data_IF_840598048110
#
_entry.id   IF_840598048110
#
_cell.length_a   1.000
_cell.length_b   1.000
_cell.length_c   1.000
_cell.angle_alpha   90.00
_cell.angle_beta   90.00
_cell.angle_gamma   90.00
#
_symmetry.space_group_name_H-M   'P 1'
#
loop_
_entity.id
_entity.type
_entity.pdbx_description
1 polymer ?
#
# COMPACT_ATOMS: atom_id res chain seq x y z
N UNK A 1 -35.32 -4.34 18.60
CA UNK A 1 -35.90 -5.37 17.97
C UNK A 1 -36.34 -5.69 17.10
N UNK A 2 -36.97 -4.42 16.31
CA UNK A 2 -37.68 -4.27 15.14
C UNK A 2 -38.12 -5.18 14.08
N UNK A 3 -36.51 -5.55 13.74
CA UNK A 3 -36.60 -6.34 12.10
C UNK A 3 -36.72 -7.75 11.91
N UNK A 4 -36.70 -8.73 12.77
CA UNK A 4 -36.92 -9.85 13.06
C UNK A 4 -38.32 -10.41 12.89
N UNK A 5 -39.19 -9.56 12.69
CA UNK A 5 -40.77 -10.04 12.70
C UNK A 5 -41.04 -10.09 11.40
N UNK A 6 -40.13 -10.02 10.12
CA UNK A 6 -40.52 -9.83 8.91
C UNK A 6 -40.24 -11.45 8.22
N UNK A 7 -41.26 -11.66 7.68
CA UNK A 7 -41.73 -13.32 7.43
C UNK A 7 -40.01 -13.17 6.37
N UNK A 8 -39.68 -14.29 6.41
CA UNK A 8 -38.54 -14.90 5.41
C UNK A 8 -39.21 -14.76 4.15
N UNK A 9 -38.09 -14.07 3.52
CA UNK A 9 -38.55 -13.41 1.94
C UNK A 9 -38.16 -15.21 1.28
N UNK A 10 -39.34 -16.24 0.46
CA UNK A 10 -39.23 -17.11 0.09
C UNK A 10 -37.69 -17.47 -0.93
N UNK A 11 -36.87 -18.55 -0.29
CA UNK A 11 -35.56 -18.61 -1.31
C UNK A 11 -35.94 -18.60 -2.65
N UNK A 12 -35.31 -18.10 -3.45
CA UNK A 12 -35.53 -18.32 -4.96
C UNK A 12 -35.50 -19.58 -5.03
N UNK A 13 -35.71 -19.96 -6.33
CA UNK A 13 -35.23 -20.94 -6.97
C UNK A 13 -33.77 -21.30 -7.62
N UNK A 14 -33.18 -22.41 -7.36
CA UNK A 14 -31.73 -23.06 -7.81
C UNK A 14 -31.51 -22.20 -9.33
N UNK A 15 -30.82 -21.85 -9.75
CA UNK A 15 -30.37 -21.43 -11.48
C UNK A 15 -29.17 -21.65 -11.88
N UNK A 16 -29.03 -21.57 -13.31
CA UNK A 16 -27.58 -22.41 -14.00
C UNK A 16 -26.61 -21.93 -12.84
N UNK A 17 -26.53 -20.13 -12.41
CA UNK A 17 -25.77 -19.19 -11.59
C UNK A 17 -25.49 -20.08 -10.08
N UNK A 18 -26.16 -20.64 -9.50
CA UNK A 18 -25.99 -20.94 -8.10
C UNK A 18 -25.15 -22.43 -8.35
N UNK A 19 -25.47 -23.16 -9.20
CA UNK A 19 -24.53 -24.34 -9.78
C UNK A 19 -23.20 -24.13 -10.14
N UNK A 20 -23.00 -22.56 -10.77
CA UNK A 20 -21.52 -22.04 -11.02
C UNK A 20 -20.98 -21.74 -9.90
N UNK A 21 -21.75 -21.11 -8.94
CA UNK A 21 -21.26 -20.36 -7.80
C UNK A 21 -20.75 -22.08 -6.74
N UNK A 22 -21.75 -22.67 -6.87
CA UNK A 22 -21.53 -24.16 -6.02
C UNK A 22 -19.88 -24.66 -6.90
N UNK A 23 -19.59 -24.91 -8.35
CA UNK A 23 -18.54 -25.33 -8.75
C UNK A 23 -17.07 -24.45 -9.06
N UNK A 24 -17.18 -22.87 -8.54
CA UNK A 24 -16.93 -22.13 -9.00
C UNK A 24 -14.89 -22.54 -8.34
N UNK A 25 -14.76 -23.74 -7.64
CA UNK A 25 -13.79 -23.64 -7.39
C UNK A 25 -12.82 -25.01 -8.41
N UNK A 26 -13.49 -25.40 -9.64
CA UNK A 26 -13.23 -26.56 -10.32
C UNK A 26 -12.27 -25.06 -11.48
N UNK A 27 -13.16 -23.94 -11.58
CA UNK A 27 -12.36 -22.81 -12.61
C UNK A 27 -11.32 -22.22 -11.60
N UNK A 28 -11.21 -21.49 -10.40
CA UNK A 28 -10.20 -21.27 -9.79
C UNK A 28 -9.12 -22.04 -9.52
N UNK A 29 -9.31 -23.00 -9.19
CA UNK A 29 -8.33 -24.03 -8.64
C UNK A 29 -7.35 -24.26 -10.52
N UNK A 30 -8.06 -24.71 -11.38
CA UNK A 30 -7.87 -25.53 -12.88
C UNK A 30 -7.55 -24.00 -13.93
N UNK A 31 -7.88 -23.05 -13.54
CA UNK A 31 -7.72 -22.08 -14.84
C UNK A 31 -7.06 -20.80 -13.97
N UNK A 32 -7.55 -20.10 -12.99
CA UNK A 32 -7.57 -18.98 -12.12
C UNK A 32 -6.21 -19.13 -11.47
N UNK A 33 -6.00 -19.88 -10.55
CA UNK A 33 -4.58 -20.09 -9.68
C UNK A 33 -3.51 -20.28 -10.89
N UNK A 34 -3.44 -21.14 -11.48
CA UNK A 34 -2.10 -21.26 -12.48
C UNK A 34 -2.01 -19.76 -13.44
N UNK A 35 -2.80 -18.99 -13.96
CA UNK A 35 -2.72 -17.80 -14.61
C UNK A 35 -2.56 -16.95 -13.38
N UNK A 36 -3.30 -16.75 -12.23
CA UNK A 36 -2.41 -16.20 -10.90
C UNK A 36 -0.84 -15.90 -10.85
N UNK A 37 -0.38 -17.30 -11.20
CA UNK A 37 0.55 -17.80 -10.37
C UNK A 37 1.41 -18.00 -11.39
N UNK A 38 1.55 -17.63 -13.07
CA UNK A 38 1.88 -17.48 -13.80
C UNK A 38 2.34 -15.70 -14.20
N UNK A 39 1.39 -15.06 -13.81
CA UNK A 39 1.42 -13.82 -13.63
C UNK A 39 2.51 -12.95 -12.82
N UNK A 40 2.02 -13.50 -11.17
CA UNK A 40 3.12 -13.14 -10.63
C UNK A 40 4.44 -13.88 -10.14
N UNK A 41 4.66 -15.35 -11.32
CA UNK A 41 5.84 -15.64 -11.09
C UNK A 41 6.78 -14.56 -12.05
N UNK A 42 5.94 -14.15 -13.55
CA UNK A 42 6.70 -13.71 -14.40
C UNK A 42 7.11 -12.11 -13.77
N UNK A 43 6.44 -11.68 -13.29
CA UNK A 43 6.49 -10.13 -12.25
C UNK A 43 7.76 -10.54 -11.11
N UNK A 44 7.43 -11.19 -10.47
CA UNK A 44 8.97 -11.59 -9.36
C UNK A 44 10.71 -11.98 -9.97
N UNK A 45 10.31 -12.32 -10.91
CA UNK A 45 11.20 -12.82 -12.30
C UNK A 45 12.00 -11.37 -12.92
N UNK A 46 10.92 -10.58 -13.13
CA UNK A 46 11.17 -9.08 -13.57
C UNK A 46 11.39 -8.20 -12.24
N UNK A 47 11.18 -8.33 -10.87
CA UNK A 47 11.30 -7.47 -9.98
C UNK A 47 12.84 -8.09 -9.45
N UNK A 48 13.54 -9.53 -9.40
CA UNK A 48 14.83 -10.03 -9.11
C UNK A 48 15.57 -9.79 -10.04
N UNK A 49 15.33 -9.60 -11.52
CA UNK A 49 16.39 -9.29 -12.46
C UNK A 49 16.59 -7.79 -12.50
N UNK A 50 15.74 -6.94 -12.04
CA UNK A 50 15.68 -5.49 -11.86
C UNK A 50 16.99 -5.23 -10.28
N UNK A 51 16.70 -6.15 -9.39
CA UNK A 51 17.68 -6.28 -8.15
C UNK A 51 19.01 -6.40 -8.46
N UNK A 52 19.12 -7.48 -9.05
CA UNK A 52 20.56 -7.83 -9.90
C UNK A 52 21.36 -6.65 -10.30
N UNK A 53 20.18 -5.54 -10.76
CA UNK A 53 21.42 -4.28 -11.06
C UNK A 53 21.77 -3.56 -10.28
N UNK A 54 22.82 -2.69 -10.38
CA UNK A 54 23.13 -1.60 -9.36
C UNK A 54 22.18 -0.54 -9.30
N UNK A 55 22.59 0.26 -8.19
CA UNK A 55 21.27 1.14 -8.16
C UNK A 55 21.64 2.46 -8.90
N UNK A 56 22.90 3.07 -9.44
CA UNK A 56 23.48 3.62 -10.51
C UNK A 56 22.43 3.37 -11.77
N UNK A 57 22.73 1.72 -12.35
CA UNK A 57 22.12 0.98 -13.57
C UNK A 57 20.76 1.79 -13.38
N UNK A 58 19.95 1.51 -12.33
CA UNK A 58 18.25 1.78 -12.10
C UNK A 58 18.16 3.22 -11.73
N UNK A 59 19.01 4.04 -11.81
CA UNK A 59 18.70 5.40 -11.32
C UNK A 59 18.89 5.89 -12.90
N UNK A 60 19.90 5.28 -13.70
CA UNK A 60 19.58 5.79 -15.04
C UNK A 60 18.45 5.00 -16.08
N UNK A 61 18.00 3.94 -15.63
CA UNK A 61 16.67 3.24 -16.20
C UNK A 61 15.17 4.80 -15.71
N UNK A 62 15.46 4.95 -14.62
CA UNK A 62 14.27 5.98 -14.01
C UNK A 62 14.47 7.14 -14.96
N UNK A 63 15.66 7.57 -15.08
CA UNK A 63 15.28 9.15 -15.44
C UNK A 63 15.25 8.92 -16.91
N UNK A 64 15.85 8.22 -17.26
CA UNK A 64 14.84 7.60 -19.21
C UNK A 64 13.35 7.28 -19.23
N UNK A 65 13.01 6.80 -18.39
CA UNK A 65 11.73 6.32 -18.36
C UNK A 65 11.12 7.54 -18.27
N UNK A 66 11.54 8.76 -17.03
CA UNK A 66 11.13 9.98 -16.84
C UNK A 66 10.54 10.43 -18.07
N UNK A 67 11.87 10.40 -18.95
CA UNK A 67 11.78 10.91 -20.50
C UNK A 67 10.91 10.83 -21.23
N UNK A 68 10.44 9.57 -21.36
CA UNK A 68 9.49 9.08 -22.09
C UNK A 68 8.41 9.30 -21.56
N UNK A 69 7.61 9.53 -20.20
CA UNK A 69 6.98 10.12 -19.64
C UNK A 69 6.62 11.49 -20.07
N UNK A 70 7.80 12.38 -20.23
CA UNK A 70 7.36 13.80 -20.57
C UNK A 70 7.37 13.82 -22.06
N UNK A 71 7.79 13.01 -22.78
CA UNK A 71 7.92 13.07 -24.25
C UNK A 71 6.54 12.79 -24.87
N UNK A 72 5.72 11.61 -24.29
CA UNK A 72 4.33 11.05 -24.15
C UNK A 72 3.81 12.18 -23.43
N UNK A 73 3.46 13.19 -22.27
CA UNK A 73 2.61 14.03 -22.23
C UNK A 73 2.91 15.47 -23.24
N UNK A 74 3.99 15.45 -23.63
CA UNK A 74 4.02 16.24 -24.98
C UNK A 74 3.27 16.65 -26.02
N UNK A 75 3.24 14.76 -26.13
CA UNK A 75 2.09 14.61 -27.58
C UNK A 75 0.75 14.84 -27.25
N UNK A 76 0.29 15.37 -25.91
CA UNK A 76 -0.75 15.36 -25.95
C UNK A 76 -1.84 16.17 -26.31
N UNK A 77 -2.57 16.94 -27.40
CA UNK A 77 -3.30 17.76 -27.98
C UNK A 77 -4.68 18.11 -26.78
N UNK A 78 -4.80 19.06 -25.87
CA UNK A 78 -5.97 19.11 -24.79
C UNK A 78 -6.95 19.33 -25.43
N UNK A 79 -7.26 20.00 -26.77
CA UNK A 79 -8.38 20.07 -27.52
C UNK A 79 -8.72 18.52 -27.74
N UNK A 80 -8.20 17.84 -28.27
CA UNK A 80 -8.96 16.47 -28.74
C UNK A 80 -8.55 15.10 -27.69
N UNK A 81 -7.50 15.12 -26.77
CA UNK A 81 -7.41 13.65 -26.62
C UNK A 81 -7.89 13.20 -24.97
N UNK A 82 -8.84 14.66 -24.39
CA UNK A 82 -9.41 14.21 -23.03
C UNK A 82 -8.55 14.49 -22.02
N UNK A 83 -8.84 14.24 -20.93
CA UNK A 83 -8.25 13.95 -19.61
C UNK A 83 -6.61 12.76 -19.22
N UNK A 84 -5.70 13.48 -19.32
CA UNK A 84 -4.43 12.74 -18.83
C UNK A 84 -4.94 11.58 -17.97
N UNK A 85 -4.94 10.21 -18.10
CA UNK A 85 -4.72 9.26 -17.04
C UNK A 85 -3.44 8.23 -17.19
N UNK A 86 -3.28 7.53 -15.76
CA UNK A 86 -2.32 6.15 -16.06
C UNK A 86 -3.02 5.64 -16.86
N UNK A 87 -1.70 4.36 -17.92
CA UNK A 87 -2.80 3.26 -18.43
C UNK A 87 -2.71 1.98 -17.78
N UNK A 88 -2.72 2.35 -16.45
CA UNK A 88 -2.64 1.23 -15.66
C UNK A 88 -4.67 0.76 -15.40
N UNK A 89 -4.04 -0.71 -15.53
CA UNK A 89 -5.51 -0.88 -15.85
C UNK A 89 -6.58 -1.37 -14.51
N UNK A 90 -8.12 -0.86 -14.77
CA UNK A 90 -8.81 -0.57 -13.87
C UNK A 90 -8.69 -1.96 -12.64
N UNK A 91 -8.84 -2.90 -13.19
CA UNK A 91 -9.19 -4.05 -12.46
C UNK A 91 -8.03 -4.89 -11.39
N UNK A 92 -6.51 -3.91 -11.94
CA UNK A 92 -5.77 -3.81 -11.18
C UNK A 92 -5.48 -3.77 -10.06
N UNK A 93 -6.65 -2.32 -9.83
CA UNK A 93 -6.62 -1.26 -8.48
C UNK A 93 -7.62 -2.34 -7.69
N UNK A 94 -6.88 -1.99 -5.95
CA UNK A 94 -7.56 -2.50 -4.63
C UNK A 94 -9.15 -1.62 -4.47
N UNK A 95 -9.29 -1.06 -5.32
CA UNK A 95 -10.43 -0.07 -4.87
C UNK A 95 -11.71 -0.15 -5.51
N UNK A 96 -12.66 0.11 -5.16
CA UNK A 96 -14.08 -0.11 -5.60
C UNK A 96 -14.57 1.33 -6.54
N UNK A 97 -13.11 2.30 -6.80
CA UNK A 97 -13.07 3.44 -7.73
C UNK A 97 -14.02 3.13 -9.33
N UNK A 98 -15.09 4.23 -9.02
CA UNK A 98 -15.43 4.13 -10.20
C UNK A 98 -14.59 4.58 -11.55
N UNK A 99 -14.55 3.95 -12.50
CA UNK A 99 -13.31 4.35 -13.23
C UNK A 99 -14.01 5.09 -14.41
N UNK A 100 -15.59 5.45 -14.78
CA UNK A 100 -15.97 6.02 -16.01
C UNK A 100 -14.90 7.43 -16.71
N UNK A 101 -14.48 7.17 -15.71
CA UNK A 101 -13.15 8.78 -16.78
C UNK A 101 -12.55 7.79 -17.52
N UNK A 102 -11.94 6.97 -17.67
CA UNK A 102 -11.28 6.12 -18.52
C UNK A 102 -12.12 5.83 -19.37
N UNK A 103 -13.42 5.39 -19.37
CA UNK A 103 -14.38 4.89 -20.60
C UNK A 103 -14.65 5.80 -21.49
N UNK A 104 -14.83 7.07 -20.91
CA UNK A 104 -14.56 8.72 -21.92
C UNK A 104 -13.51 8.71 -22.70
N UNK A 105 -13.28 10.06 -23.56
CA UNK A 105 -12.00 10.44 -23.87
C UNK A 105 -10.81 10.55 -22.98
N UNK A 106 -9.89 9.76 -22.91
CA UNK A 106 -8.95 10.22 -22.28
C UNK A 106 -7.43 9.64 -23.25
N UNK A 107 -6.12 10.14 -22.55
CA UNK A 107 -4.62 10.62 -22.82
C UNK A 107 -4.44 9.60 -21.95
N UNK A 108 -3.80 7.99 -22.40
CA UNK A 108 -3.01 7.13 -21.21
C UNK A 108 -1.69 7.49 -21.24
N UNK A 109 -0.71 7.82 -20.08
CA UNK A 109 0.28 7.28 -20.06
C UNK A 109 1.35 6.24 -19.38
N UNK A 110 1.73 5.80 -20.16
CA UNK A 110 2.44 4.68 -19.22
C UNK A 110 3.52 4.59 -18.20
N UNK A 111 3.19 3.94 -17.05
CA UNK A 111 3.75 4.00 -15.93
C UNK A 111 4.42 2.36 -15.45
N UNK A 112 3.99 1.70 -16.33
CA UNK A 112 4.35 0.50 -16.11
C UNK A 112 5.57 -0.20 -15.79
N UNK A 113 6.57 0.88 -16.25
CA UNK A 113 8.29 0.28 -16.24
C UNK A 113 8.72 0.68 -14.87
N UNK A 114 7.81 1.65 -14.07
CA UNK A 114 8.64 2.34 -12.77
C UNK A 114 8.16 1.22 -11.77
N UNK A 115 9.13 0.19 -11.36
CA UNK A 115 8.90 -0.96 -10.52
C UNK A 115 9.78 -0.98 -9.90
N UNK A 116 11.02 0.28 -10.08
CA UNK A 116 12.38 -0.18 -9.60
C UNK A 116 12.87 0.45 -8.19
N UNK A 117 13.49 -0.03 -7.02
CA UNK A 117 13.77 0.61 -6.33
C UNK A 117 14.99 1.17 -6.37
N UNK A 118 15.27 2.03 -6.50
CA UNK A 118 16.25 3.23 -6.82
C UNK A 118 17.45 3.21 -5.65
N UNK A 119 17.12 3.17 -4.61
CA UNK A 119 18.34 3.51 -3.14
C UNK A 119 17.64 2.64 -1.93
N UNK A 120 18.72 2.75 -1.32
CA UNK A 120 18.53 2.30 0.13
C UNK A 120 19.99 2.82 0.86
N UNK A 121 19.54 3.76 0.93
CA UNK A 121 20.47 4.81 1.79
C UNK A 121 20.36 4.61 3.07
N UNK A 122 21.08 3.65 4.33
CA UNK A 122 21.50 3.39 5.46
C UNK A 122 22.10 4.25 6.45
N UNK A 123 22.42 5.57 6.29
CA UNK A 123 23.21 5.92 6.94
C UNK A 123 21.82 7.25 6.59
N UNK A 124 21.22 7.80 5.82
CA UNK A 124 19.69 8.82 5.85
C UNK A 124 18.32 7.89 6.16
N UNK A 125 18.69 6.10 6.44
CA UNK A 125 17.35 5.84 6.72
C UNK A 125 16.37 6.22 5.87
N UNK A 126 16.65 5.89 4.15
CA UNK A 126 15.28 6.41 3.36
C UNK A 126 15.93 5.61 2.21
N UNK A 127 14.60 4.90 1.64
CA UNK A 127 14.61 3.95 0.31
C UNK A 127 14.03 5.17 -0.29
N UNK A 128 14.80 5.47 -1.93
CA UNK A 128 13.84 5.99 -2.70
C UNK A 128 13.52 4.77 -3.84
N UNK A 129 12.08 4.87 -3.58
CA UNK A 129 11.16 4.02 -5.16
C UNK A 129 10.69 4.50 -5.98
N UNK A 130 10.07 3.77 -7.25
CA UNK A 130 9.83 4.16 -8.01
C UNK A 130 8.02 3.95 -7.82
N UNK A 131 6.75 4.29 -7.85
CA UNK A 131 5.32 3.86 -7.29
C UNK A 131 4.88 2.95 -7.92
N UNK A 132 5.63 1.66 -8.29
CA UNK A 132 4.51 0.32 -8.83
C UNK A 132 5.51 -0.58 -8.16
N UNK A 133 6.62 -0.35 -7.51
CA UNK A 133 7.18 -1.02 -5.86
C UNK A 133 6.06 -1.40 -5.31
N UNK A 134 6.03 -2.22 -5.31
CA UNK A 134 4.96 -3.30 -3.99
C UNK A 134 5.47 -3.44 -2.50
N UNK A 135 4.83 -3.88 -1.66
CA UNK A 135 5.11 -4.21 -0.01
C UNK A 135 5.95 -5.27 -0.23
N UNK A 136 5.62 -6.63 -1.01
CA UNK A 136 6.47 -7.67 -0.54
C UNK A 136 7.80 -7.31 -2.06
N UNK A 137 7.69 -6.21 -2.42
CA UNK A 137 9.27 -6.60 -3.53
C UNK A 137 10.28 -5.18 -2.40
N UNK A 138 9.58 -4.74 -1.98
CA UNK A 138 10.68 -3.77 -0.50
C UNK A 138 11.14 -4.19 0.57
N UNK A 139 9.88 -5.31 1.24
CA UNK A 139 10.21 -6.18 2.19
C UNK A 139 11.14 -6.98 1.96
N UNK A 140 11.31 -7.69 1.33
CA UNK A 140 12.12 -9.14 0.35
C UNK A 140 13.81 -8.11 0.35
N UNK A 141 13.84 -6.58 0.02
CA UNK A 141 14.94 -6.14 0.11
C UNK A 141 15.37 -5.38 1.25
N UNK A 142 14.59 -5.10 1.77
CA UNK A 142 14.78 -4.45 3.06
C UNK A 142 15.48 -5.46 4.92
N UNK A 143 14.16 -6.11 4.87
CA UNK A 143 14.44 -7.16 5.78
C UNK A 143 15.31 -8.02 6.55
N UNK A 144 16.29 -8.04 4.94
CA UNK A 144 17.69 -9.17 4.98
C UNK A 144 18.71 -8.11 5.85
N UNK A 145 18.52 -6.51 5.69
CA UNK A 145 19.41 -5.47 5.88
C UNK A 145 19.21 -4.87 7.56
N UNK A 146 17.84 -5.86 8.25
CA UNK A 146 17.43 -5.15 9.20
C UNK A 146 16.93 -4.10 8.94
N UNK A 147 16.00 -3.63 8.16
CA UNK A 147 15.55 -2.35 7.73
C UNK A 147 13.82 -2.44 7.49
N UNK A 148 13.09 -1.98 7.72
CA UNK A 148 11.62 -1.60 7.03
C UNK A 148 11.06 -0.57 6.65
N UNK A 149 9.67 -0.48 5.97
CA UNK A 149 9.34 1.16 5.77
C UNK A 149 8.71 1.32 7.15
N UNK A 150 9.03 2.47 7.74
CA UNK A 150 8.23 2.74 8.65
C UNK A 150 6.59 2.03 9.16
N UNK A 151 5.66 2.57 7.72
CA UNK A 151 4.44 1.57 8.21
C UNK A 151 4.31 0.82 6.24
N UNK A 152 4.05 -0.40 6.74
CA UNK A 152 3.81 -1.01 5.95
C UNK A 152 2.78 -2.11 5.88
N UNK A 153 1.73 -2.00 4.42
CA UNK A 153 0.72 -2.05 4.30
C UNK A 153 1.11 -4.46 4.36
N UNK A 154 -0.21 -4.75 4.98
CA UNK A 154 -0.20 -6.03 5.01
C UNK A 154 -0.41 -6.89 3.76
N UNK A 155 -0.97 -6.41 2.41
CA UNK A 155 -1.13 -6.96 1.34
C UNK A 155 0.11 -6.92 0.49
N UNK A 156 1.01 -7.46 0.13
CA UNK A 156 2.04 -7.96 -0.50
C UNK A 156 1.98 -7.10 -1.91
N UNK A 157 0.88 -6.52 -2.87
CA UNK A 157 1.02 -5.87 -4.29
C UNK A 157 0.34 -4.98 -3.86
N UNK A 158 0.08 -4.25 -2.47
CA UNK A 158 -0.05 -2.92 -2.66
C UNK A 158 1.37 -1.79 -2.81
N UNK A 159 0.83 -1.48 -4.44
CA UNK A 159 1.97 -0.47 -4.75
C UNK A 159 2.41 0.91 -4.12
N UNK A 160 3.12 1.54 -3.72
CA UNK A 160 4.02 2.79 -3.13
C UNK A 160 2.94 3.99 -3.62
N UNK A 161 2.95 3.63 -5.12
CA UNK A 161 2.28 5.31 -5.26
C UNK A 161 0.52 5.20 -4.93
N UNK A 162 0.30 3.80 -4.91
CA UNK A 162 -1.41 3.67 -4.37
C UNK A 162 -1.61 4.06 -2.73
N UNK A 163 -0.13 3.22 -1.99
CA UNK A 163 -0.37 4.17 -0.62
C UNK A 163 -0.65 5.40 -0.55
N UNK A 164 -0.09 6.17 -1.15
CA UNK A 164 0.24 7.48 -1.47
C UNK A 164 -0.73 7.89 -1.48
N UNK A 165 -1.29 8.03 -3.32
CA UNK A 165 -2.77 8.78 -3.50
C UNK A 165 -3.61 8.27 -3.34
N UNK A 166 -3.45 7.23 -2.83
CA UNK A 166 -5.11 6.36 -1.74
C UNK A 166 -5.12 6.85 -0.28
N UNK A 167 -5.18 5.51 0.55
CA UNK A 167 -5.10 5.82 1.89
C UNK A 167 -3.93 4.70 2.28
N UNK A 168 -3.00 4.79 2.50
CA UNK A 168 -2.31 4.18 3.21
C UNK A 168 -2.49 3.69 5.26
N UNK A 169 -2.79 2.78 5.44
CA UNK A 169 -2.96 3.00 7.04
C UNK A 169 -2.76 1.54 7.23
N UNK A 170 -2.20 1.04 8.72
CA UNK A 170 -1.43 0.28 8.76
C UNK A 170 -1.25 -0.16 10.66
N UNK A 171 -1.07 -1.17 10.86
CA UNK A 171 -0.67 -1.65 12.07
C UNK A 171 -0.12 -0.37 13.57
N UNK A 172 1.07 -0.20 12.53
CA UNK A 172 2.27 0.72 12.77
C UNK A 172 2.17 2.28 13.12
N UNK A 173 0.71 2.56 11.94
CA UNK A 173 0.43 4.00 11.70
C UNK A 173 -0.06 4.72 13.12
N UNK A 174 -0.61 4.43 14.06
CA UNK A 174 -0.56 5.14 15.68
C UNK A 174 0.78 5.45 15.83
N UNK A 175 2.00 5.30 16.02
CA UNK A 175 3.64 6.04 16.22
C UNK A 175 3.50 6.86 14.77
N UNK A 176 3.58 6.01 13.59
CA UNK A 176 4.20 6.74 12.56
C UNK A 176 3.47 7.60 11.43
N UNK A 177 2.14 8.16 11.82
CA UNK A 177 0.77 8.14 10.98
C UNK A 177 0.85 7.41 9.40
N UNK A 178 0.37 8.28 8.57
CA UNK A 178 -0.19 7.89 7.58
C UNK A 178 1.10 6.94 7.00
N UNK A 179 1.00 5.98 5.90
CA UNK A 179 2.26 5.68 4.85
C UNK A 179 2.60 7.25 4.20
N UNK A 180 2.07 8.38 3.79
CA UNK A 180 2.43 9.64 3.37
C UNK A 180 2.98 10.00 4.48
N UNK A 181 2.79 10.52 5.32
CA UNK A 181 3.50 10.82 6.67
C UNK A 181 4.52 10.46 6.94
N UNK A 182 5.29 9.17 6.33
CA UNK A 182 6.52 8.51 6.44
C UNK A 182 7.30 9.15 5.27
N UNK A 183 6.96 9.86 4.14
CA UNK A 183 7.45 9.85 2.61
C UNK A 183 8.18 11.74 3.09
N UNK A 184 9.58 11.84 2.48
CA UNK A 184 10.33 12.92 3.27
C UNK A 184 10.27 14.08 1.58
N UNK A 185 10.23 12.83 0.49
CA UNK A 185 10.07 13.61 -0.98
C UNK A 185 9.31 13.12 -2.20
N UNK A 186 8.87 13.74 -2.71
CA UNK A 186 7.99 13.25 -4.03
C UNK A 186 8.50 13.75 -5.76
N UNK A 187 8.67 12.93 -6.53
CA UNK A 187 9.18 13.56 -7.69
C UNK A 187 7.97 12.84 -8.73
N UNK A 188 7.45 14.22 -9.04
CA UNK A 188 6.29 14.60 -10.63
C UNK A 188 6.61 14.71 -11.18
N UNK A 189 5.91 14.58 -12.03
CA UNK A 189 5.79 14.90 -13.41
C UNK A 189 4.34 15.82 -13.46
N UNK A 190 4.62 16.94 -13.75
CA UNK A 190 3.11 17.75 -14.22
C UNK A 190 2.62 17.86 -15.53
N UNK A 191 1.29 18.79 -15.41
CA UNK A 191 0.84 17.94 -16.49
C UNK A 191 1.33 19.01 -18.00
N UNK A 192 2.08 19.83 -17.51
CA UNK A 192 2.68 21.29 -18.03
C UNK A 192 4.38 20.14 -18.85
N UNK A 193 4.21 18.61 -18.24
CA UNK A 193 5.17 17.85 -18.45
C UNK A 193 6.80 18.41 -17.89
N UNK A 194 7.06 19.25 -16.95
CA UNK A 194 7.95 19.76 -15.92
C UNK A 194 8.08 18.69 -14.68
N UNK A 195 9.11 18.32 -14.67
CA UNK A 195 9.79 16.85 -13.79
C UNK A 195 9.66 18.15 -12.41
N UNK A 196 9.50 18.00 -11.15
CA UNK A 196 9.38 18.36 -9.92
C UNK A 196 9.96 17.62 -9.08
N UNK A 197 10.67 18.13 -7.89
CA UNK A 197 10.76 17.60 -6.16
C UNK A 197 10.10 18.08 -5.43
N UNK A 198 9.01 17.68 -5.00
CA UNK A 198 8.15 18.37 -3.84
C UNK A 198 9.08 17.77 -2.56
N UNK A 199 8.84 18.48 -1.49
CA UNK A 199 9.56 18.26 0.05
C UNK A 199 8.46 19.94 0.41
N UNK A 200 8.78 19.10 2.39
CA UNK A 200 8.00 19.96 3.25
C UNK A 200 8.41 21.24 3.25
N UNK A 201 9.81 21.89 2.86
CA UNK A 201 10.76 22.70 2.91
C UNK A 201 11.00 23.36 1.44
N UNK A 202 10.79 23.37 0.37
CA UNK A 202 10.62 24.02 -0.76
C UNK A 202 9.70 24.69 -1.62
N UNK A 203 9.88 25.04 -2.26
CA UNK A 203 8.86 26.25 -3.22
C UNK A 203 7.68 25.04 -3.96
N UNK A 204 7.83 23.58 -3.91
CA UNK A 204 6.58 22.75 -4.19
C UNK A 204 5.88 22.06 -2.87
N UNK A 205 6.27 22.35 -1.97
CA UNK A 205 5.58 21.97 -0.35
C UNK A 205 4.15 22.08 -0.63
N UNK A 206 3.65 22.89 -0.82
CA UNK A 206 1.68 22.77 -1.76
C UNK A 206 1.44 21.74 -2.02
N UNK A 207 2.67 21.34 -3.06
CA UNK A 207 2.16 19.99 -3.84
C UNK A 207 2.66 18.64 -2.94
N UNK A 208 3.94 18.90 -2.13
CA UNK A 208 3.74 17.78 -1.13
C UNK A 208 3.11 17.50 -0.54
N UNK A 209 2.76 18.23 0.42
CA UNK A 209 1.10 18.34 1.21
C UNK A 209 -0.27 17.66 0.60
N UNK A 210 -0.34 18.29 -0.71
CA UNK A 210 -1.87 17.89 -1.34
C UNK A 210 -1.47 16.44 -2.45
N UNK A 211 -0.21 15.80 -2.98
CA UNK A 211 -0.47 14.65 -3.18
C UNK A 211 -0.95 13.67 -2.49
N UNK A 212 -1.05 13.35 -1.35
CA UNK A 212 -1.14 12.21 -0.63
C UNK A 212 -3.24 12.79 -0.92
N UNK A 213 -3.59 11.32 -0.77
CA UNK A 213 -4.91 10.82 -1.36
C UNK A 213 -5.46 12.34 -2.25
N UNK A 214 -5.07 12.90 -3.36
CA UNK A 214 -5.45 12.97 -4.34
C UNK A 214 -5.57 12.12 -5.91
N UNK A 215 -5.43 11.14 -5.39
CA UNK A 215 -5.71 9.64 -6.58
C UNK A 215 -4.98 9.98 -7.82
N UNK A 216 -4.18 10.29 -7.47
CA UNK A 216 -3.26 10.86 -8.96
C UNK A 216 -3.58 11.85 -10.23
N UNK A 217 -4.86 13.15 -9.00
CA UNK A 217 -5.14 13.89 -10.24
C UNK A 217 -3.79 15.29 -10.24
N UNK A 218 -3.20 15.41 -9.43
CA UNK A 218 -2.31 16.45 -9.13
C UNK A 218 -1.18 16.26 -10.26
N UNK A 219 -0.65 15.45 -10.26
CA UNK A 219 0.55 15.02 -11.08
C UNK A 219 0.91 13.40 -11.18
N UNK A 220 1.98 12.89 -12.01
CA UNK A 220 2.43 11.48 -12.33
C UNK A 220 3.52 11.43 -11.38
N UNK A 221 3.23 10.56 -10.42
CA UNK A 221 3.93 9.98 -9.73
C UNK A 221 5.07 9.53 -9.54
N UNK A 222 6.12 9.65 -9.99
CA UNK A 222 7.33 8.86 -10.84
C UNK A 222 8.42 8.24 -9.75
N UNK A 223 8.82 8.69 -8.76
CA UNK A 223 9.34 8.25 -7.74
C UNK A 223 9.15 9.19 -6.24
N UNK A 224 9.53 8.25 -4.98
CA UNK A 224 9.27 8.83 -3.85
C UNK A 224 10.49 8.32 -2.61
N UNK A 225 10.70 8.99 -1.70
CA UNK A 225 11.69 8.97 -0.69
C UNK A 225 11.21 8.67 0.53
N UNK A 226 10.79 7.49 0.92
CA UNK A 226 10.43 7.15 2.15
C UNK A 226 11.21 6.63 3.44
N UNK A 227 10.78 6.73 4.82
CA UNK A 227 11.81 6.81 5.79
C UNK A 227 11.95 4.96 5.92
N UNK A 228 12.68 4.61 6.27
CA UNK A 228 13.13 3.12 6.88
C UNK A 228 13.21 3.73 8.98
N UNK A 229 13.05 2.56 8.87
CA UNK A 229 13.70 1.79 10.93
C UNK A 229 14.04 1.12 10.72
N UNK A 230 15.10 0.58 11.92
CA UNK A 230 15.58 -0.55 12.30
C UNK A 230 14.54 -1.73 12.69
N UNK A 231 14.63 -2.86 12.10
CA UNK A 231 13.64 -3.98 12.66
C UNK A 231 14.67 -5.06 13.22
N UNK A 232 14.17 -6.00 14.34
CA UNK A 232 14.14 -7.17 14.87
C UNK A 232 13.90 -7.97 14.20
N UNK A 233 15.29 -9.49 14.15
CA UNK A 233 14.44 -10.33 13.56
C UNK A 233 13.17 -11.19 13.87
N UNK A 234 12.50 -11.07 15.00
CA UNK A 234 11.56 -11.59 15.43
C UNK A 234 10.85 -10.76 16.42
N UNK A 235 9.08 -10.68 15.75
CA UNK A 235 8.31 -9.86 16.74
C UNK A 235 7.30 -10.99 17.78
N UNK A 236 7.29 -10.18 18.69
CA UNK A 236 6.20 -11.34 19.56
C UNK A 236 4.96 -10.40 19.42
N UNK A 237 4.13 -11.17 19.14
CA UNK A 237 2.84 -10.73 18.97
C UNK A 237 1.69 -11.28 20.07
N UNK A 238 1.02 -10.84 20.62
CA UNK A 238 0.22 -10.44 21.73
C UNK A 238 -1.40 -10.68 21.43
N UNK A 239 -2.13 -11.66 21.53
CA UNK A 239 -3.58 -11.72 21.22
C UNK A 239 -4.18 -11.17 22.35
N UNK A 240 -5.22 -10.59 22.72
CA UNK A 240 -6.16 -10.28 23.61
C UNK A 240 -7.69 -10.27 23.12
N UNK A 241 -8.39 -11.55 23.42
CA UNK A 241 -9.31 -11.64 23.28
C UNK A 241 -10.43 -10.23 24.61
N UNK A 242 -11.58 -9.96 23.85
CA UNK A 242 -12.53 -8.79 24.21
C UNK A 242 -13.99 -9.07 24.12
N UNK A 243 -14.36 -9.58 25.11
CA UNK A 243 -15.63 -10.01 25.11
C UNK A 243 -16.58 -8.83 26.50
N UNK A 244 -17.93 -8.19 25.36
CA UNK A 244 -18.79 -7.21 26.07
C UNK A 244 -19.10 -6.71 24.87
N UNK A 245 -20.16 -5.11 25.29
CA UNK A 245 -21.09 -4.57 24.74
C UNK A 245 -19.68 -3.44 23.61
N UNK A 246 -20.47 -2.99 22.60
CA UNK A 246 -19.57 -2.14 21.37
C UNK A 246 -18.47 -0.80 22.48
N UNK A 247 -18.97 -0.69 23.48
CA UNK A 247 -18.24 0.33 24.77
C UNK A 247 -16.79 -0.17 25.01
N UNK A 248 -17.09 -1.65 25.26
CA UNK A 248 -15.65 -2.57 26.02
C UNK A 248 -15.04 -3.46 25.19
N UNK A 249 -15.44 -3.20 23.66
CA UNK A 249 -14.70 -3.77 22.61
C UNK A 249 -13.71 -2.35 22.03
N UNK A 250 -14.11 -0.94 22.08
CA UNK A 250 -13.85 0.19 21.48
C UNK A 250 -12.76 0.61 22.79
N UNK A 251 -13.07 0.39 24.34
CA UNK A 251 -11.94 0.45 24.97
C UNK A 251 -10.82 -0.57 25.44
N UNK A 252 -11.34 -1.72 25.03
CA UNK A 252 -9.88 -2.86 24.74
C UNK A 252 -9.02 -2.88 23.33
N UNK A 253 -9.39 -1.74 22.25
CA UNK A 253 -8.72 -1.63 21.61
C UNK A 253 -7.89 -0.21 21.78
N UNK A 254 -8.68 1.04 22.39
CA UNK A 254 -7.88 2.13 22.53
C UNK A 254 -7.03 1.71 23.37
N UNK A 255 -6.97 0.85 24.98
CA UNK A 255 -5.97 -0.26 26.02
C UNK A 255 -4.68 -0.30 25.11
N UNK A 256 -5.13 -0.82 23.56
CA UNK A 256 -4.15 -1.81 23.16
C UNK A 256 -2.97 -0.65 22.27
N UNK A 257 -2.92 0.52 22.16
CA UNK A 257 -2.07 1.36 22.27
C UNK A 257 -1.91 2.39 22.89
N UNK A 258 -2.73 2.77 24.16
CA UNK A 258 -2.70 3.92 24.75
C UNK A 258 -2.58 3.69 25.88
N UNK A 259 -1.80 3.92 26.92
CA UNK A 259 -1.70 3.85 28.11
C UNK A 259 -2.60 4.53 29.13
N UNK A 260 -3.36 3.96 29.88
CA UNK A 260 -4.12 4.30 30.36
C UNK A 260 -3.93 5.59 31.48
N UNK A 261 -2.45 5.51 31.69
CA UNK A 261 -2.08 6.87 32.54
C UNK A 261 -1.38 7.87 31.60
N UNK A 262 -1.98 8.22 30.57
CA UNK A 262 -1.63 8.94 29.26
C UNK A 262 -0.03 8.77 28.79
N UNK A 263 0.69 7.99 29.46
CA UNK A 263 2.37 7.80 29.17
C UNK A 263 2.49 7.33 27.38
N UNK A 264 2.09 7.85 26.43
CA UNK A 264 2.42 7.41 24.93
C UNK A 264 3.35 7.74 24.43
N UNK A 265 4.37 8.39 24.69
CA UNK A 265 5.43 8.59 24.46
C UNK A 265 6.58 7.51 24.99
N UNK A 266 6.11 6.34 26.13
CA UNK A 266 7.14 5.78 26.59
C UNK A 266 6.85 4.28 25.62
N UNK A 267 8.26 4.21 24.97
CA UNK A 267 7.99 3.09 24.16
C UNK A 267 7.80 1.48 24.88
N UNK A 268 8.16 1.69 25.87
CA UNK A 268 7.60 0.25 26.52
C UNK A 268 6.39 0.26 26.94
N UNK A 269 5.63 1.20 26.42
CA UNK A 269 4.04 1.09 27.36
C UNK A 269 3.33 0.49 26.00
N UNK A 270 3.86 1.93 24.69
CA UNK A 270 3.09 1.69 23.49
C UNK A 270 4.03 0.58 22.79
N UNK A 271 3.09 -0.34 22.03
CA UNK A 271 3.27 -1.58 21.20
C UNK A 271 3.65 -0.94 19.71
N UNK A 272 5.07 -1.70 19.12
CA UNK A 272 5.27 -1.19 17.89
C UNK A 272 4.02 -1.55 16.83
N UNK A 273 3.00 -2.37 17.01
CA UNK A 273 2.02 -2.67 15.74
C UNK A 273 0.65 -2.88 16.88
N UNK A 274 -0.39 -2.23 16.41
CA UNK A 274 -2.02 -2.65 16.99
C UNK A 274 -2.42 -2.52 15.65
N UNK A 275 -3.61 -4.30 15.79
CA UNK A 275 -4.49 -4.67 15.28
C UNK A 275 -5.64 -5.44 15.84
N UNK A 276 -7.00 -5.01 15.42
CA UNK A 276 -7.76 -5.42 15.89
C UNK A 276 -9.42 -5.75 14.63
N UNK A 277 -9.62 -7.13 15.56
CA UNK A 277 -10.47 -8.09 14.39
C UNK A 277 -11.76 -8.33 14.98
N UNK A 278 -13.25 -7.93 15.16
CA UNK A 278 -14.11 -8.01 15.70
C UNK A 278 -15.32 -9.26 15.34
N UNK A 279 -15.70 -10.22 15.32
CA UNK A 279 -15.73 -10.84 15.47
C UNK A 279 -17.68 -11.23 14.92
N UNK A 280 -17.82 -10.40 16.13
CA UNK A 280 -19.38 -10.66 16.52
C UNK A 280 -19.92 -8.94 17.53
N UNK A 281 -20.82 -8.86 17.45
CA UNK A 281 -21.32 -7.14 18.24
C UNK A 281 -20.76 -7.49 20.20
N UNK A 282 -20.20 -8.73 20.39
CA UNK A 282 -19.58 -8.93 21.67
C UNK A 282 -18.51 -9.38 21.13
N UNK A 283 -17.76 -9.72 20.76
CA UNK A 283 -16.27 -10.66 20.71
C UNK A 283 -15.41 -9.81 20.06
N UNK A 284 -14.17 -9.43 20.03
CA UNK A 284 -13.22 -9.36 19.33
C UNK A 284 -11.96 -9.96 20.06
N UNK A 285 -11.08 -9.64 19.16
CA UNK A 285 -9.49 -9.68 19.40
C UNK A 285 -8.81 -8.49 19.01
N UNK A 286 -7.75 -8.11 20.05
CA UNK A 286 -6.68 -6.63 19.65
C UNK A 286 -5.27 -7.60 20.07
N UNK A 287 -4.57 -7.23 18.88
CA UNK A 287 -3.35 -7.96 18.52
C UNK A 287 -2.61 -7.05 18.91
N UNK A 288 -1.08 -7.10 19.47
CA UNK A 288 -0.21 -5.92 19.77
C UNK A 288 1.02 -6.50 19.38
N UNK A 289 1.70 -5.96 18.20
CA UNK A 289 3.02 -6.76 18.07
C UNK A 289 4.30 -5.85 18.95
N UNK A 290 5.39 -6.28 18.82
CA UNK A 290 6.46 -5.94 19.96
C UNK A 290 8.09 -6.51 19.31
N UNK A 291 8.94 -5.27 18.45
CA UNK A 291 10.12 -5.95 18.20
C UNK A 291 11.17 -6.22 19.66
N UNK A 292 11.68 -7.76 19.18
CA UNK A 292 12.24 -8.33 20.67
C UNK A 292 13.11 -9.36 20.99
N UNK A 293 12.41 -10.73 19.77
CA UNK A 293 13.11 -11.64 20.26
C UNK A 293 14.21 -12.06 19.49
N UNK A 294 15.33 -12.72 20.46
CA UNK A 294 16.68 -12.92 20.10
C UNK A 294 16.55 -14.37 20.91
N UNK A 295 16.76 -15.39 19.84
CA UNK A 295 16.15 -16.78 20.27
C UNK A 295 17.47 -17.27 21.78
N UNK A 296 18.12 -16.39 22.13
CA UNK A 296 19.07 -16.67 23.54
C UNK A 296 18.39 -16.02 24.50
N UNK A 297 17.88 -17.30 25.11
CA UNK A 297 16.93 -17.27 26.72
C UNK A 297 15.86 -18.37 26.69
N UNK A 298 15.85 -19.66 26.03
CA UNK A 298 15.34 -20.25 26.92
C UNK A 298 16.22 -21.62 27.82
N UNK A 299 16.93 -21.48 28.61
CA UNK A 299 17.10 -21.69 29.84
C UNK A 299 16.67 -21.82 30.82
#
# INVERSE_FOLDING_TARGET
>A
MSDLAAPLRPKRKKVWVDYFVQFRWILVIFVVLPISWTLYFLTYLGDVKSERKSFKQRQKEHEENVKKVVARLKQRNASKDGLVCTARKPWIAVGMRNVDYKRARHFEVDLSAFRNIIEIDKERMIARVEPLVNMGQITRVTVPMNLALAVVAELDDLTVGGLINGYGIEGSSHIYGLFSDTVVAYEIVLADGRVVRATKDNEFSDLFYTIPWSQGTLGLLVSAEIKLIPIKEYMKLTYKPAVGNLKDLAQAYVDSFTPRDGDQDNPEKVPDFVEGMVYSATEGVFMTGRHGWTHKGAD
#
